data_IF_413505571361
#
_entry.id   IF_413505571361
#
_cell.length_a   1.000
_cell.length_b   1.000
_cell.length_c   1.000
_cell.angle_alpha   90.00
_cell.angle_beta   90.00
_cell.angle_gamma   90.00
#
_symmetry.space_group_name_H-M   'P 1'
#
loop_
_entity.id
_entity.type
_entity.pdbx_description
1 polymer ?
#
# COMPACT_ATOMS: atom_id res chain seq x y z
N UNK A 1 -15.67 6.19 -6.59
CA UNK A 1 -15.03 6.14 -6.75
C UNK A 1 -14.78 5.57 -8.29
N UNK A 2 -15.13 6.06 -9.44
CA UNK A 2 -15.75 5.99 -11.01
C UNK A 2 -14.33 5.88 -12.00
N UNK A 3 -13.58 5.36 -12.28
CA UNK A 3 -12.80 5.43 -13.14
C UNK A 3 -11.10 5.79 -13.19
N UNK A 4 -10.26 5.23 -11.51
CA UNK A 4 -9.61 6.48 -10.78
C UNK A 4 -8.18 5.04 -10.15
N UNK A 5 -7.52 4.33 -10.77
CA UNK A 5 -6.69 3.57 -9.84
C UNK A 5 -5.45 4.03 -8.98
N UNK A 6 -5.37 3.69 -7.90
CA UNK A 6 -4.86 4.80 -6.72
C UNK A 6 -3.58 3.86 -6.99
N UNK A 7 -2.62 4.36 -6.14
CA UNK A 7 -0.66 3.46 -6.22
C UNK A 7 -0.29 3.44 -5.03
N UNK A 8 0.51 3.00 -4.47
CA UNK A 8 1.73 3.81 -3.37
C UNK A 8 2.60 2.67 -3.50
N UNK A 9 4.21 2.79 -2.68
CA UNK A 9 4.94 1.99 -2.26
C UNK A 9 5.50 2.38 -1.37
N UNK A 10 5.98 1.39 -0.74
CA UNK A 10 6.95 1.60 0.73
C UNK A 10 5.93 2.85 1.49
N UNK A 11 7.29 4.18 1.71
CA UNK A 11 6.55 4.96 2.59
C UNK A 11 5.02 5.68 1.78
N UNK A 12 4.53 5.98 0.61
CA UNK A 12 3.89 6.07 -0.67
C UNK A 12 2.17 6.42 0.56
N UNK A 13 2.36 4.90 1.19
CA UNK A 13 1.55 4.42 2.07
C UNK A 13 1.00 5.43 2.50
N UNK A 14 1.63 5.67 3.32
CA UNK A 14 1.16 7.37 4.30
C UNK A 14 -0.10 8.33 3.55
N UNK A 15 0.19 8.11 2.20
CA UNK A 15 -0.30 9.27 1.18
C UNK A 15 -1.97 8.98 1.34
N UNK A 16 -2.18 7.34 1.83
CA UNK A 16 -3.85 6.92 1.89
C UNK A 16 -4.28 7.37 3.67
N UNK A 17 -3.64 7.88 4.59
CA UNK A 17 -3.72 7.54 5.96
C UNK A 17 -5.13 8.74 6.52
N UNK A 18 -4.99 9.38 5.69
CA UNK A 18 -6.40 10.63 5.77
C UNK A 18 -6.93 10.94 4.42
N UNK A 19 -6.95 9.81 3.27
CA UNK A 19 -7.95 10.38 2.63
C UNK A 19 -9.48 9.53 2.90
N UNK A 20 -9.93 10.33 2.54
CA UNK A 20 -11.79 10.26 3.07
C UNK A 20 -12.58 9.99 1.39
N UNK A 21 -13.70 8.83 1.95
CA UNK A 21 -14.49 8.53 0.89
C UNK A 21 -15.43 10.23 1.02
N UNK A 22 -16.40 9.66 -0.64
CA UNK A 22 -17.43 10.79 -0.41
C UNK A 22 -17.70 10.89 0.80
N UNK A 23 -18.18 9.62 1.56
CA UNK A 23 -19.20 9.37 2.63
C UNK A 23 -18.99 10.01 4.21
N UNK A 24 -17.45 10.69 3.93
CA UNK A 24 -16.75 11.38 4.88
C UNK A 24 -15.75 9.83 5.70
N UNK A 25 -16.16 8.37 6.10
CA UNK A 25 -15.18 7.82 6.44
C UNK A 25 -13.98 7.69 6.21
N UNK A 26 -12.82 7.15 6.39
CA UNK A 26 -11.85 6.95 6.00
C UNK A 26 -11.33 5.74 4.46
N UNK A 27 -10.50 6.29 3.52
CA UNK A 27 -10.69 5.10 2.69
C UNK A 27 -9.91 3.85 2.77
N UNK A 28 -8.96 4.37 3.73
CA UNK A 28 -8.18 3.05 4.32
C UNK A 28 -8.73 2.10 5.30
N UNK A 29 -10.00 2.26 5.63
CA UNK A 29 -10.65 1.33 6.50
C UNK A 29 -11.32 0.04 5.85
N UNK A 30 -10.93 -1.11 6.34
CA UNK A 30 -11.56 -2.16 6.21
C UNK A 30 -10.69 -2.77 4.80
N UNK A 31 -9.84 -1.78 4.07
CA UNK A 31 -8.97 -2.00 3.02
C UNK A 31 -7.77 -3.16 3.18
N UNK A 32 -7.82 -4.34 1.98
CA UNK A 32 -6.46 -4.84 2.47
C UNK A 32 -5.60 -3.73 1.79
N UNK A 33 -4.02 -3.23 2.76
CA UNK A 33 -3.10 -3.01 1.66
C UNK A 33 -1.61 -3.09 2.56
N UNK A 34 -1.10 -2.86 1.53
CA UNK A 34 0.46 -3.21 2.03
C UNK A 34 1.01 -1.49 1.97
N UNK A 35 2.41 -1.66 2.80
CA UNK A 35 3.64 -0.81 2.86
C UNK A 35 4.64 -1.23 3.50
N UNK A 36 5.73 -0.39 3.86
CA UNK A 36 7.05 -0.76 4.24
C UNK A 36 7.01 -1.27 5.87
N UNK A 37 6.96 -2.28 5.74
CA UNK A 37 7.10 -3.01 7.39
C UNK A 37 7.54 -2.00 8.79
N UNK A 38 7.56 -2.23 9.35
CA UNK A 38 7.87 -1.66 11.08
C UNK A 38 9.29 -2.45 11.16
N UNK A 39 9.23 -3.39 10.81
CA UNK A 39 10.23 -4.53 10.85
C UNK A 39 11.36 -4.15 10.39
N UNK A 40 11.25 -3.82 8.60
CA UNK A 40 12.51 -3.46 7.86
C UNK A 40 12.75 -2.09 8.20
N UNK A 41 11.43 -1.19 8.55
CA UNK A 41 12.61 0.29 8.39
C UNK A 41 13.16 0.21 9.90
N UNK A 42 12.69 -1.07 11.22
CA UNK A 42 13.76 -1.00 12.04
C UNK A 42 14.94 -1.55 12.12
N UNK A 43 15.18 -2.62 10.80
CA UNK A 43 16.30 -3.27 10.41
C UNK A 43 17.06 -2.54 9.61
N UNK A 44 16.48 -1.21 8.64
CA UNK A 44 17.36 -0.34 8.01
C UNK A 44 17.86 0.81 9.15
N UNK A 45 17.61 1.01 10.31
CA UNK A 45 17.84 1.85 11.55
C UNK A 45 17.10 3.08 11.17
N UNK A 46 16.25 2.96 10.66
CA UNK A 46 15.52 4.37 10.40
C UNK A 46 14.38 4.59 11.45
N UNK A 47 13.61 3.18 12.05
CA UNK A 47 12.78 3.23 12.30
C UNK A 47 12.72 4.28 13.56
N UNK A 48 13.74 5.68 14.30
CA UNK A 48 13.98 6.16 15.29
C UNK A 48 13.38 7.72 14.70
N UNK A 49 13.54 7.47 13.34
CA UNK A 49 13.78 8.98 12.47
C UNK A 49 12.82 9.25 11.90
N UNK A 50 11.72 8.27 11.30
CA UNK A 50 10.52 8.58 10.80
C UNK A 50 9.48 8.83 11.39
N UNK A 51 8.84 9.92 11.40
CA UNK A 51 8.15 10.20 12.19
C UNK A 51 6.66 9.36 12.56
N UNK A 52 6.08 8.51 10.86
CA UNK A 52 5.40 7.51 10.92
C UNK A 52 5.72 6.93 9.59
N UNK A 53 5.02 5.62 10.57
CA UNK A 53 5.56 4.12 9.41
C UNK A 53 4.43 3.62 8.86
N UNK A 54 4.82 2.89 8.04
CA UNK A 54 3.15 2.99 6.87
C UNK A 54 2.36 2.04 7.79
N UNK A 55 2.97 0.43 8.45
CA UNK A 55 2.44 -0.55 8.84
C UNK A 55 1.50 -0.36 9.88
N UNK A 56 2.12 0.31 11.24
CA UNK A 56 1.89 1.31 12.40
C UNK A 56 0.25 2.35 12.23
N UNK A 57 0.84 3.09 10.75
CA UNK A 57 -0.04 4.10 10.36
C UNK A 57 -1.43 3.60 9.90
N UNK A 58 -1.06 2.52 8.88
CA UNK A 58 -2.44 2.08 8.10
C UNK A 58 -3.31 0.81 9.05
N UNK A 59 -2.66 0.72 10.37
CA UNK A 59 -3.42 -0.52 11.43
C UNK A 59 -4.40 0.37 11.75
N UNK A 60 -3.77 1.37 12.67
CA UNK A 60 -4.41 2.45 13.60
C UNK A 60 -5.37 3.17 12.48
N UNK A 61 -5.41 3.12 11.21
CA UNK A 61 -7.18 3.68 10.66
C UNK A 61 -7.60 2.85 10.36
N UNK A 62 -7.64 0.83 10.67
CA UNK A 62 -8.61 0.35 10.02
C UNK A 62 -8.37 -0.66 8.84
N UNK A 63 -7.06 -0.12 8.26
CA UNK A 63 -6.90 -1.11 7.30
C UNK A 63 -6.56 -2.37 7.34
N UNK A 64 -6.65 -3.55 6.18
CA UNK A 64 -6.27 -5.23 7.20
C UNK A 64 -5.18 -5.46 6.14
N UNK A 65 -3.94 -4.71 6.94
CA UNK A 65 -2.17 -4.54 6.48
C UNK A 65 -1.75 -6.00 6.42
N UNK A 66 -1.75 -6.09 5.31
CA UNK A 66 -0.71 -7.35 4.90
C UNK A 66 0.86 -6.92 4.84
N UNK A 67 1.96 -8.00 5.20
CA UNK A 67 3.05 -7.97 4.93
C UNK A 67 3.63 -9.73 4.31
N UNK A 68 4.42 -9.67 3.83
CA UNK A 68 5.47 -10.82 3.20
C UNK A 68 6.79 -10.39 4.50
N UNK A 69 6.77 -11.29 5.18
CA UNK A 69 8.13 -11.11 6.27
C UNK A 69 8.87 -12.36 6.44
N UNK A 70 10.21 -12.01 5.90
CA UNK A 70 11.22 -13.19 5.78
C UNK A 70 11.49 -13.86 7.49
N UNK A 71 12.20 -14.64 7.35
CA UNK A 71 12.75 -15.68 8.71
C UNK A 71 14.00 -14.56 9.42
N UNK A 72 14.87 -14.12 8.88
CA UNK A 72 15.90 -13.39 8.96
C UNK A 72 15.56 -11.92 8.69
N UNK A 73 15.01 -11.11 7.55
CA UNK A 73 15.25 -10.04 7.44
C UNK A 73 13.80 -9.90 6.09
N UNK A 74 13.11 -8.87 6.69
CA UNK A 74 12.36 -8.35 5.40
C UNK A 74 12.79 -7.43 4.53
N UNK A 75 14.10 -7.23 4.40
CA UNK A 75 14.57 -6.26 2.72
C UNK A 75 14.59 -6.99 1.54
N UNK A 76 14.69 -8.53 1.40
CA UNK A 76 14.57 -8.90 0.40
C UNK A 76 12.91 -9.68 -0.13
N UNK A 77 11.78 -9.34 0.85
CA UNK A 77 10.85 -9.92 0.76
C UNK A 77 9.74 -8.53 -0.20
N UNK A 78 9.04 -9.10 -0.98
CA UNK A 78 8.35 -8.22 -1.37
C UNK A 78 6.50 -8.77 -1.40
N UNK A 79 5.90 -7.66 -1.52
CA UNK A 79 4.66 -8.19 -1.65
C UNK A 79 3.85 -6.87 -2.35
N UNK A 80 2.93 -7.27 -3.24
CA UNK A 80 1.97 -6.00 -3.71
C UNK A 80 0.52 -6.99 -3.14
N UNK A 81 -0.44 -5.71 -2.90
CA UNK A 81 -1.76 -5.95 -2.94
C UNK A 81 -2.65 -5.01 -3.51
N UNK A 82 -3.52 -5.86 -4.63
CA UNK A 82 -4.61 -5.15 -4.92
C UNK A 82 -5.88 -5.38 -4.36
N UNK A 83 -6.71 -4.38 -3.84
CA UNK A 83 -8.00 -4.13 -3.52
C UNK A 83 -9.09 -3.54 -4.10
N UNK A 84 -9.76 -3.48 -5.00
CA UNK A 84 -10.60 -2.87 -5.90
C UNK A 84 -9.40 -1.75 -6.64
N UNK A 85 -9.35 -0.91 -6.47
CA UNK A 85 -8.95 0.20 -6.99
C UNK A 85 -7.47 0.99 -6.63
N UNK A 86 -7.54 0.11 -5.37
CA UNK A 86 -6.23 1.08 -4.91
C UNK A 86 -4.98 -0.81 -4.97
N UNK A 87 -3.56 -0.36 -5.32
CA UNK A 87 -2.62 -0.95 -5.60
C UNK A 87 -1.96 -0.15 -4.82
N UNK A 88 -1.12 -1.29 -3.62
CA UNK A 88 0.31 -1.24 -2.61
C UNK A 88 1.15 -2.37 -2.55
N UNK A 89 2.37 -1.45 -2.94
CA UNK A 89 3.08 -2.43 -2.80
C UNK A 89 3.60 -2.18 -1.32
N UNK A 90 4.70 -3.43 -1.00
CA UNK A 90 5.21 -3.31 0.57
C UNK A 90 6.67 -2.69 0.43
N UNK A 91 7.29 -2.46 -0.59
CA UNK A 91 8.69 -1.76 -0.53
C UNK A 91 9.42 -1.49 -2.02
N UNK A 92 10.65 -0.95 -2.08
CA UNK A 92 11.13 -0.62 -3.47
C UNK A 92 11.32 -1.76 -4.34
N UNK A 93 11.21 -3.12 -4.25
CA UNK A 93 11.56 -4.24 -4.84
C UNK A 93 10.15 -4.75 -5.07
N UNK A 94 8.68 -4.20 -4.80
CA UNK A 94 7.95 -4.03 -5.30
C UNK A 94 7.21 -3.28 -6.22
N UNK A 95 8.15 -2.58 -6.43
CA UNK A 95 7.68 -1.28 -6.98
C UNK A 95 6.82 -1.25 -8.86
N UNK A 96 7.81 -2.35 -9.32
CA UNK A 96 7.41 -2.43 -10.76
C UNK A 96 6.50 -3.59 -10.81
N UNK A 97 6.34 -4.54 -10.25
CA UNK A 97 5.10 -5.10 -10.11
C UNK A 97 3.72 -4.31 -9.30
N UNK A 98 4.00 -3.27 -8.49
CA UNK A 98 2.56 -2.31 -8.49
C UNK A 98 2.55 -1.73 -9.75
N UNK A 99 3.84 -1.10 -10.25
CA UNK A 99 3.50 0.05 -11.28
C UNK A 99 2.22 -0.81 -12.30
N UNK A 100 2.80 -1.84 -13.00
CA UNK A 100 2.66 -2.88 -13.65
C UNK A 100 1.21 -3.78 -13.45
N UNK A 101 0.12 -3.65 -12.08
CA UNK A 101 -0.81 -3.89 -11.59
C UNK A 101 -1.83 -2.76 -11.82
N UNK A 102 -1.14 -1.51 -11.58
CA UNK A 102 -2.26 -0.48 -11.89
C UNK A 102 -2.49 0.08 -13.76
N UNK A 103 -1.61 -0.26 -14.40
CA UNK A 103 -1.50 -0.20 -15.69
C UNK A 103 -3.17 -1.67 -15.96
N UNK A 104 -2.45 -2.22 -15.76
CA UNK A 104 -3.61 -3.19 -15.63
C UNK A 104 -5.01 -2.86 -15.68
N UNK A 105 -5.34 -2.31 -13.87
CA UNK A 105 -6.17 -1.77 -13.54
C UNK A 105 -6.73 -0.51 -14.46
N UNK A 106 -6.16 -0.07 -15.05
CA UNK A 106 -5.95 0.80 -15.74
C UNK A 106 -6.88 0.65 -17.17
N UNK A 107 -6.17 -0.21 -18.10
CA UNK A 107 -6.93 -0.96 -19.02
C UNK A 107 -8.23 -1.48 -19.03
N UNK A 108 -8.65 -2.60 -17.66
CA UNK A 108 -9.51 -3.03 -17.55
C UNK A 108 -10.90 -2.06 -17.40
N UNK A 109 -10.26 -0.56 -16.61
CA UNK A 109 -11.39 0.46 -16.83
C UNK A 109 -11.95 0.89 -18.10
N UNK A 110 -10.94 0.59 -19.54
CA UNK A 110 -11.37 1.15 -20.80
C UNK A 110 -11.93 -0.25 -21.50
N UNK A 111 -11.67 -1.15 -20.93
CA UNK A 111 -12.33 -2.17 -21.95
C UNK A 111 -13.78 -2.21 -21.73
N UNK A 112 -14.70 -1.96 -20.31
CA UNK A 112 -15.66 -1.90 -20.16
C UNK A 112 -16.53 -0.90 -20.60
N UNK A 113 -16.44 0.23 -21.46
CA UNK A 113 -16.30 1.44 -21.91
C UNK A 113 -16.79 1.14 -23.40
N UNK A 114 -16.33 0.03 -24.13
CA UNK A 114 -16.47 0.14 -25.59
C UNK A 114 -17.58 -1.52 -25.55
#
# INVERSE_FOLDING_TARGET
MAGKTLGSVCHGALGFINAKKAVGSLLVQGKNMTGVTDRQVFQLGIGKITPMHPEDELRKRGANYKARNGVLTDLDQSLVVVDGSIVTGQNQNSACETAQRMLDQVEQSFSVII
#
